data_IF_020746834445
#
_entry.id   IF_020746834445
#
_cell.length_a   1.000
_cell.length_b   1.000
_cell.length_c   1.000
_cell.angle_alpha   90.00
_cell.angle_beta   90.00
_cell.angle_gamma   90.00
#
_symmetry.space_group_name_H-M   'P 1'
#
loop_
_entity.id
_entity.type
_entity.pdbx_description
1 polymer ?
#
# COMPACT_ATOMS: atom_id res chain seq x y z
N UNK A 1 -13.64 -36.32 -18.36
CA UNK A 1 -12.21 -36.37 -17.36
C UNK A 1 -12.60 -35.11 -17.01
N UNK A 2 -12.72 -34.78 -15.27
CA UNK A 2 -13.04 -34.02 -15.29
C UNK A 2 -11.85 -33.13 -14.11
N UNK A 3 -11.21 -31.76 -14.70
CA UNK A 3 -10.31 -31.28 -14.76
C UNK A 3 -10.67 -30.47 -12.96
N UNK A 4 -10.32 -31.13 -11.87
CA UNK A 4 -10.34 -30.15 -10.54
C UNK A 4 -9.24 -29.22 -10.68
N UNK A 5 -9.37 -28.58 -10.49
CA UNK A 5 -8.72 -27.30 -10.32
C UNK A 5 -8.62 -26.67 -9.03
N UNK A 6 -7.64 -26.79 -8.10
CA UNK A 6 -7.55 -26.68 -7.13
C UNK A 6 -7.14 -25.01 -6.97
N UNK A 7 -7.94 -24.17 -6.90
CA UNK A 7 -7.91 -23.34 -6.56
C UNK A 7 -7.68 -22.83 -5.04
N UNK A 8 -5.74 -22.40 -5.66
CA UNK A 8 -4.80 -21.97 -4.45
C UNK A 8 -5.46 -20.57 -4.16
N UNK A 9 -6.66 -20.46 -3.34
CA UNK A 9 -6.74 -19.04 -2.66
C UNK A 9 -5.82 -18.13 -2.41
N UNK A 10 -5.70 -17.16 -3.21
CA UNK A 10 -4.46 -16.34 -2.51
C UNK A 10 -5.37 -15.70 -1.41
N UNK A 11 -5.18 -15.53 -0.48
CA UNK A 11 -5.58 -14.40 0.66
C UNK A 11 -5.74 -12.91 0.40
N UNK A 12 -6.16 -12.54 -0.52
CA UNK A 12 -6.49 -11.12 -1.51
C UNK A 12 -7.85 -10.53 -0.67
N UNK A 13 -8.10 -9.17 -0.16
CA UNK A 13 -9.21 -8.40 0.30
C UNK A 13 -10.13 -8.87 -0.75
N UNK A 14 -11.24 -8.85 -0.53
CA UNK A 14 -12.13 -9.76 -0.66
C UNK A 14 -12.98 -8.46 -2.32
N UNK A 15 -12.64 -7.63 -1.69
CA UNK A 15 -13.00 -6.20 -2.68
C UNK A 15 -12.20 -6.39 -3.81
N UNK A 16 -10.99 -7.24 -3.98
CA UNK A 16 -10.30 -6.81 -5.78
C UNK A 16 -10.74 -8.20 -6.31
N UNK A 17 -12.56 -8.66 -6.51
CA UNK A 17 -12.28 -9.75 -7.27
C UNK A 17 -13.96 -9.26 -8.27
N UNK A 18 -14.42 -8.04 -8.23
CA UNK A 18 -15.28 -7.62 -9.16
C UNK A 18 -16.03 -6.08 -9.21
N UNK A 19 -15.44 -5.69 -10.38
CA UNK A 19 -15.96 -4.35 -10.74
C UNK A 19 -17.38 -5.04 -11.44
N UNK A 20 -18.30 -3.79 -10.23
CA UNK A 20 -19.67 -4.31 -10.32
C UNK A 20 -20.72 -4.11 -11.75
N UNK A 21 -20.13 -3.44 -12.42
CA UNK A 21 -20.55 -3.12 -13.95
C UNK A 21 -20.21 -3.58 -15.08
N UNK A 22 -18.84 -4.57 -15.26
CA UNK A 22 -18.37 -5.09 -16.94
C UNK A 22 -17.32 -5.74 -16.64
N UNK A 23 -17.84 -6.75 -16.46
CA UNK A 23 -16.32 -8.37 -16.23
C UNK A 23 -15.34 -8.10 -17.35
N UNK A 24 -15.17 -6.71 -18.52
CA UNK A 24 -14.42 -6.69 -19.56
C UNK A 24 -13.04 -5.79 -18.87
N UNK A 25 -13.71 -4.27 -17.95
CA UNK A 25 -12.63 -3.48 -17.31
C UNK A 25 -13.11 -3.53 -15.76
N UNK A 26 -11.78 -4.16 -15.42
CA UNK A 26 -11.38 -4.05 -14.32
C UNK A 26 -10.54 -2.31 -13.24
N UNK A 27 -11.32 -1.43 -12.71
CA UNK A 27 -10.80 -0.08 -11.99
C UNK A 27 -9.76 -0.91 -10.95
N UNK A 28 -8.55 -0.39 -11.14
CA UNK A 28 -8.10 0.01 -9.62
C UNK A 28 -8.57 0.43 -8.95
N UNK A 29 -8.41 -0.47 -7.54
CA UNK A 29 -8.62 -0.11 -6.31
C UNK A 29 -8.13 1.56 -5.42
N UNK A 30 -8.77 2.52 -5.45
CA UNK A 30 -8.53 3.94 -5.30
C UNK A 30 -8.08 3.88 -3.19
N UNK A 31 -6.69 4.33 -2.95
CA UNK A 31 -6.00 3.92 -2.04
C UNK A 31 -5.67 5.13 -1.51
N UNK A 32 -6.13 5.71 -0.70
CA UNK A 32 -5.60 7.35 -0.02
C UNK A 32 -4.60 7.08 0.83
N UNK A 33 -3.46 7.66 0.13
CA UNK A 33 -2.10 7.85 0.64
C UNK A 33 -2.26 8.43 2.10
N UNK A 34 -1.69 7.73 3.20
CA UNK A 34 -1.60 8.48 4.35
C UNK A 34 -2.78 8.96 4.81
N UNK A 35 -3.77 8.46 4.46
CA UNK A 35 -5.51 9.05 4.39
C UNK A 35 -5.30 10.07 3.33
N UNK A 36 -6.43 11.18 3.47
CA UNK A 36 -6.41 12.21 2.44
C UNK A 36 -5.59 12.95 2.39
N UNK A 37 -4.42 13.15 1.85
CA UNK A 37 -3.02 13.71 2.74
C UNK A 37 -2.94 15.06 2.33
N UNK A 38 -3.32 15.26 0.67
CA UNK A 38 -3.15 16.06 -0.79
C UNK A 38 -4.22 17.45 0.40
N UNK A 39 -4.92 17.00 1.40
CA UNK A 39 -5.92 17.95 1.99
C UNK A 39 -5.89 18.25 3.26
N UNK A 40 -5.28 16.84 4.22
CA UNK A 40 -5.93 16.94 5.93
C UNK A 40 -4.33 16.50 5.70
N UNK A 41 -4.11 16.60 7.46
CA UNK A 41 -2.98 16.21 8.08
C UNK A 41 -3.00 14.88 8.15
N UNK A 42 -1.31 14.46 7.78
CA UNK A 42 -1.10 12.77 6.74
C UNK A 42 -1.38 12.14 8.12
N UNK A 43 -1.91 10.88 8.03
CA UNK A 43 -1.55 9.76 8.73
C UNK A 43 -2.58 10.16 10.11
N UNK A 44 -3.43 10.74 9.93
CA UNK A 44 -4.70 11.50 11.12
C UNK A 44 -5.50 10.20 10.71
N UNK A 45 -7.13 10.33 11.51
CA UNK A 45 -8.09 9.70 11.76
C UNK A 45 -8.93 10.47 10.88
N UNK A 46 -8.97 12.06 11.18
CA UNK A 46 -9.55 12.34 10.33
C UNK A 46 -9.30 12.94 8.91
N UNK A 47 -7.79 12.25 8.72
CA UNK A 47 -7.31 12.37 7.03
C UNK A 47 -8.14 10.97 6.41
N UNK A 48 -7.81 9.82 7.77
CA UNK A 48 -8.82 8.66 6.99
C UNK A 48 -10.32 8.60 6.83
N UNK A 49 -10.54 8.93 7.85
CA UNK A 49 -12.03 9.74 7.31
C UNK A 49 -12.57 10.29 6.26
N UNK A 50 -11.61 11.20 5.69
CA UNK A 50 -12.35 12.26 4.91
C UNK A 50 -11.58 11.30 3.32
N UNK A 51 -10.34 10.63 3.28
CA UNK A 51 -10.17 10.01 2.36
C UNK A 51 -11.49 8.97 2.19
N UNK A 52 -12.22 8.03 3.30
CA UNK A 52 -12.97 7.23 2.97
C UNK A 52 -14.58 7.98 2.26
N UNK A 53 -14.88 8.88 2.95
CA UNK A 53 -15.56 10.09 2.31
C UNK A 53 -15.53 10.58 0.67
N UNK A 54 -14.72 10.47 0.28
CA UNK A 54 -14.43 10.76 -1.13
C UNK A 54 -13.91 9.52 -2.03
N UNK A 55 -14.77 8.00 -1.48
CA UNK A 55 -14.59 7.20 -2.02
C UNK A 55 -13.35 6.13 -2.33
N UNK A 56 -12.47 6.02 -1.29
CA UNK A 56 -11.41 5.61 -1.71
C UNK A 56 -12.01 4.13 -0.86
N UNK A 57 -11.24 2.76 -1.31
CA UNK A 57 -12.02 1.57 -0.83
C UNK A 57 -10.84 0.92 -0.06
N UNK A 58 -9.24 1.74 -0.17
CA UNK A 58 -8.41 1.54 0.93
C UNK A 58 -8.04 2.70 1.56
N UNK A 59 -7.23 2.34 2.88
CA UNK A 59 -6.30 3.68 3.37
C UNK A 59 -4.93 2.95 3.45
N UNK A 60 -3.90 3.56 2.73
CA UNK A 60 -2.32 3.53 2.77
C UNK A 60 -1.89 4.47 4.64
N UNK A 61 -1.48 3.83 5.19
CA UNK A 61 -0.36 4.51 6.69
C UNK A 61 0.70 4.02 6.39
N UNK A 62 1.85 4.86 7.49
CA UNK A 62 2.88 4.29 7.85
C UNK A 62 3.14 4.15 9.34
N UNK A 63 3.81 3.03 9.19
CA UNK A 63 4.11 2.62 10.75
C UNK A 63 5.60 2.84 11.40
N UNK A 64 4.99 2.91 12.71
CA UNK A 64 6.58 3.30 13.48
C UNK A 64 6.03 2.44 14.94
N UNK A 65 6.96 2.18 15.77
CA UNK A 65 6.82 2.02 16.77
C UNK A 65 7.71 2.79 18.18
N UNK A 66 6.92 3.08 19.07
CA UNK A 66 7.61 3.72 20.27
C UNK A 66 8.26 3.37 21.31
N UNK A 67 9.20 3.76 22.17
CA UNK A 67 10.14 3.25 22.59
C UNK A 67 9.55 2.14 23.72
N UNK A 68 8.16 2.05 23.78
CA UNK A 68 7.46 1.47 25.10
C UNK A 68 6.57 0.62 24.19
N UNK A 69 7.11 0.18 22.76
CA UNK A 69 6.30 -0.69 22.00
C UNK A 69 4.89 -0.61 21.34
N UNK A 70 4.69 0.80 21.40
CA UNK A 70 3.08 0.54 20.91
C UNK A 70 3.30 1.29 19.74
N UNK A 71 2.49 0.86 18.87
CA UNK A 71 2.53 0.78 17.22
C UNK A 71 1.83 2.04 17.15
N UNK A 72 2.40 3.66 15.96
CA UNK A 72 1.78 4.95 15.95
C UNK A 72 1.87 4.61 14.15
N UNK A 73 1.30 5.72 14.00
CA UNK A 73 1.34 6.18 12.85
C UNK A 73 2.09 7.54 12.40
N UNK A 74 3.35 7.18 11.89
CA UNK A 74 4.14 8.55 11.13
C UNK A 74 4.48 8.08 10.09
N UNK A 75 4.67 8.84 9.14
CA UNK A 75 6.00 8.32 7.56
C UNK A 75 7.64 8.94 7.98
N UNK A 76 7.94 10.02 8.79
CA UNK A 76 9.39 9.72 9.35
C UNK A 76 9.27 9.36 10.76
N UNK A 77 10.23 8.91 10.89
CA UNK A 77 11.52 8.92 12.08
C UNK A 77 11.30 10.00 12.98
N UNK A 78 11.32 10.91 12.42
CA UNK A 78 11.26 12.22 12.91
C UNK A 78 10.22 12.69 13.31
N UNK A 79 9.93 13.49 14.54
CA UNK A 79 8.55 13.97 14.72
C UNK A 79 8.37 16.08 14.19
N UNK A 80 9.88 16.42 13.52
CA UNK A 80 9.77 17.34 13.07
C UNK A 80 8.82 17.86 12.22
N UNK A 81 9.08 17.14 11.31
CA UNK A 81 7.87 17.72 9.88
C UNK A 81 6.74 17.78 10.02
N UNK A 82 5.85 16.95 11.16
CA UNK A 82 4.50 16.57 11.10
C UNK A 82 4.32 17.43 12.27
N UNK A 83 4.71 17.11 13.71
CA UNK A 83 5.05 17.54 14.88
C UNK A 83 5.49 19.08 15.80
N UNK A 84 6.56 19.17 14.50
CA UNK A 84 7.30 20.33 15.13
C UNK A 84 8.67 19.97 16.06
N UNK A 85 8.78 18.76 16.50
CA UNK A 85 9.42 18.37 17.42
C UNK A 85 10.98 17.28 16.78
N UNK A 86 12.28 17.84 17.50
CA UNK A 86 13.17 17.68 17.01
C UNK A 86 13.79 15.61 17.77
N UNK A 87 12.88 15.46 17.98
CA UNK A 87 12.88 13.76 18.48
C UNK A 87 12.44 12.83 17.55
N UNK A 88 12.56 11.30 17.56
CA UNK A 88 12.13 10.24 16.58
C UNK A 88 11.19 9.74 17.30
N UNK A 89 10.04 9.18 16.87
CA UNK A 89 9.22 8.17 17.50
C UNK A 89 9.79 7.35 18.10
N UNK A 90 10.45 6.32 17.68
CA UNK A 90 11.58 5.63 18.49
C UNK A 90 12.28 5.56 20.08
N UNK A 91 12.32 7.32 20.26
CA UNK A 91 12.95 7.57 21.25
C UNK A 91 12.20 8.00 22.49
N UNK A 92 10.38 7.95 22.17
CA UNK A 92 9.83 8.26 22.28
C UNK A 92 8.44 7.50 23.27
N UNK A 93 8.20 7.63 24.44
CA UNK A 93 7.00 6.44 24.94
C UNK A 93 6.13 7.34 23.99
N UNK A 94 4.72 5.89 24.49
CA UNK A 94 3.44 6.56 24.06
C UNK A 94 2.74 7.70 24.79
N UNK A 95 2.99 7.70 26.14
CA UNK A 95 2.75 9.10 27.43
C UNK A 95 2.96 10.20 26.42
N UNK A 96 4.00 10.49 25.86
CA UNK A 96 4.76 11.73 25.54
C UNK A 96 3.90 11.97 23.84
N UNK A 97 4.35 10.69 23.02
CA UNK A 97 3.44 10.72 21.57
C UNK A 97 1.77 11.78 21.92
N UNK A 98 1.30 10.61 22.08
CA UNK A 98 -0.24 11.15 22.32
C UNK A 98 -0.60 12.96 22.88
N UNK A 99 0.38 13.49 23.39
CA UNK A 99 0.16 14.64 23.16
C UNK A 99 0.58 15.71 22.46
N UNK A 100 1.06 15.44 21.32
CA UNK A 100 1.54 15.83 20.07
C UNK A 100 0.24 16.12 19.29
N UNK A 101 0.34 17.42 18.62
CA UNK A 101 -0.64 17.53 17.50
C UNK A 101 0.61 18.18 16.45
N UNK A 102 -0.76 17.50 15.37
CA UNK A 102 -0.12 18.12 14.20
C UNK A 102 0.12 19.42 13.68
N UNK A 103 1.04 20.36 12.78
CA UNK A 103 1.54 21.29 12.74
C UNK A 103 0.41 21.92 11.34
N UNK A 104 0.12 21.32 10.69
CA UNK A 104 -1.17 21.24 9.75
C UNK A 104 -2.67 21.63 10.27
N UNK A 105 -3.35 22.50 10.14
CA UNK A 105 -4.70 22.81 10.31
C UNK A 105 -5.70 21.34 10.59
N UNK A 106 -6.38 20.76 11.16
CA UNK A 106 -7.04 21.31 11.96
C UNK A 106 -6.60 20.70 13.50
N UNK A 107 -4.94 20.52 13.40
CA UNK A 107 -4.39 20.36 14.90
C UNK A 107 -4.71 18.87 15.45
N UNK A 108 -4.61 17.82 14.58
CA UNK A 108 -4.99 16.07 14.89
C UNK A 108 -3.60 15.51 15.78
N UNK A 109 -4.22 14.93 16.65
CA UNK A 109 -3.54 14.15 17.50
C UNK A 109 -2.64 13.21 16.38
N UNK A 110 -1.32 12.78 16.99
CA UNK A 110 -0.78 11.10 16.11
C UNK A 110 -1.81 9.71 17.05
N UNK A 111 -2.20 9.14 15.93
CA UNK A 111 -3.33 7.90 16.33
C UNK A 111 -1.86 7.09 16.38
N UNK A 112 -2.47 5.65 17.23
CA UNK A 112 -1.96 4.68 17.74
C UNK A 112 -2.55 3.56 16.06
N UNK A 113 -2.21 2.29 16.03
CA UNK A 113 -2.52 1.97 14.95
C UNK A 113 -4.42 0.70 15.25
N UNK A 114 -4.27 0.53 16.83
CA UNK A 114 -5.47 -0.01 17.12
C UNK A 114 -6.32 1.57 17.40
N UNK A 115 -6.00 2.81 16.99
CA UNK A 115 -7.66 3.12 16.89
C UNK A 115 -7.77 3.43 15.47
N UNK A 116 -6.86 3.07 14.44
CA UNK A 116 -7.18 2.77 13.35
C UNK A 116 -8.54 1.24 13.11
N UNK A 117 -7.34 0.23 13.37
CA UNK A 117 -8.77 -0.21 13.81
C UNK A 117 -10.01 -0.60 14.48
N UNK A 118 -10.06 0.14 15.59
CA UNK A 118 -11.38 0.60 16.55
C UNK A 118 -12.17 1.90 15.51
N UNK A 119 -11.54 2.63 14.82
CA UNK A 119 -12.20 3.08 13.63
C UNK A 119 -13.23 2.59 12.64
N UNK A 120 -12.14 2.06 12.19
CA UNK A 120 -12.56 0.81 10.43
C UNK A 120 -13.39 -0.27 10.73
N UNK A 121 -13.52 -0.70 12.22
CA UNK A 121 -14.49 -2.04 12.84
C UNK A 121 -15.78 -1.43 12.70
N UNK A 122 -16.21 -0.22 13.15
CA UNK A 122 -17.75 0.38 13.40
C UNK A 122 -18.24 -0.03 11.86
N UNK A 123 -19.29 -0.38 12.35
CA UNK A 123 -20.17 -0.69 11.20
C UNK A 123 -20.28 0.57 10.01
N UNK A 124 -20.46 0.10 8.50
CA UNK A 124 -20.47 0.52 7.16
C UNK A 124 -18.89 0.87 6.90
N UNK A 125 -17.78 0.40 7.55
CA UNK A 125 -16.27 0.64 7.18
C UNK A 125 -16.16 -0.96 6.95
N UNK A 126 -16.94 -2.10 6.94
CA UNK A 126 -16.65 -3.24 6.97
C UNK A 126 -15.74 -3.74 5.62
N UNK A 127 -15.63 -2.96 4.47
CA UNK A 127 -15.13 -3.00 2.89
C UNK A 127 -13.88 -2.44 2.98
N UNK A 128 -13.75 -1.61 3.80
CA UNK A 128 -12.19 -0.73 4.33
C UNK A 128 -11.46 -1.59 4.21
N UNK A 129 -10.13 -1.78 3.43
CA UNK A 129 -8.95 -2.37 3.80
C UNK A 129 -7.48 -1.64 3.66
N UNK A 130 -6.70 -2.01 4.41
CA UNK A 130 -5.63 -1.47 4.78
C UNK A 130 -4.26 -1.82 4.08
N UNK A 131 -3.43 -0.97 3.48
CA UNK A 131 -2.54 -1.09 2.71
C UNK A 131 -0.98 -0.54 4.13
N UNK A 132 -0.48 -0.96 4.70
CA UNK A 132 0.33 -0.98 5.56
C UNK A 132 1.99 -0.47 4.56
N UNK A 133 2.61 0.60 5.19
CA UNK A 133 3.56 0.81 4.72
C UNK A 133 4.89 0.68 6.26
N UNK A 134 5.29 -0.74 6.29
CA UNK A 134 6.40 -0.50 7.46
C UNK A 134 7.55 -0.33 7.18
N UNK A 135 8.05 0.65 8.20
CA UNK A 135 9.28 1.37 8.10
C UNK A 135 10.60 0.91 8.54
N UNK A 136 11.63 0.98 7.42
CA UNK A 136 12.89 0.03 8.16
C UNK A 136 13.66 0.40 9.16
N UNK A 137 13.18 1.63 9.53
CA UNK A 137 13.98 2.33 10.76
C UNK A 137 13.84 1.68 12.44
N UNK A 138 13.38 0.50 12.58
CA UNK A 138 12.70 -0.47 13.51
C UNK A 138 13.03 -1.98 12.97
N UNK A 139 13.20 -2.53 14.33
CA UNK A 139 13.33 -3.97 14.30
C UNK A 139 11.98 -4.49 13.99
N UNK A 140 12.49 -5.74 12.71
CA UNK A 140 11.14 -6.37 12.35
C UNK A 140 10.70 -6.91 12.81
N UNK A 141 11.36 -7.62 13.77
CA UNK A 141 9.83 -8.93 14.56
C UNK A 141 9.24 -8.13 16.20
N UNK A 142 9.95 -6.98 16.23
CA UNK A 142 9.27 -5.58 17.27
C UNK A 142 7.66 -5.56 16.93
N UNK A 143 7.91 -4.56 15.41
CA UNK A 143 6.77 -4.02 14.80
C UNK A 143 5.94 -4.97 14.35
N UNK A 144 6.52 -6.13 13.78
CA UNK A 144 5.76 -7.35 13.73
C UNK A 144 4.92 -7.92 14.75
N UNK A 145 5.14 -8.13 15.26
CA UNK A 145 4.50 -8.55 16.53
C UNK A 145 3.91 -7.24 17.11
N UNK A 146 4.17 -5.78 17.16
CA UNK A 146 3.37 -4.67 17.60
C UNK A 146 1.68 -4.91 16.94
N UNK A 147 2.71 -5.17 15.80
CA UNK A 147 1.02 -4.99 14.89
C UNK A 147 -0.28 -6.20 14.64
N UNK A 148 0.66 -7.81 14.71
CA UNK A 148 -0.11 -8.80 15.35
C UNK A 148 -1.01 -8.79 17.07
N UNK A 149 -0.31 -7.86 17.77
CA UNK A 149 -1.19 -7.79 19.14
C UNK A 149 -2.49 -6.51 19.34
N UNK A 150 -1.70 -5.72 18.24
CA UNK A 150 -2.45 -4.52 17.67
C UNK A 150 -3.81 -5.56 17.46
N UNK A 151 -3.85 -6.11 16.31
CA UNK A 151 -4.94 -6.77 15.68
C UNK A 151 -5.74 -8.14 16.80
N UNK A 152 -5.25 -8.56 17.40
CA UNK A 152 -5.87 -9.36 18.26
C UNK A 152 -6.20 -8.72 19.54
N UNK A 153 -6.33 -7.31 19.56
CA UNK A 153 -7.00 -6.70 20.81
C UNK A 153 -8.09 -5.94 20.26
N UNK A 154 -8.02 -5.88 19.06
CA UNK A 154 -9.57 -5.19 18.58
C UNK A 154 -10.22 -6.34 17.47
N UNK A 155 -11.16 -7.25 18.50
CA UNK A 155 -11.95 -8.13 17.32
C UNK A 155 -12.88 -7.38 17.08
N UNK A 156 -12.67 -8.07 15.43
CA UNK A 156 -14.17 -7.66 14.65
C UNK A 156 -15.16 -8.03 15.17
N UNK A 157 -16.27 -7.60 14.71
CA UNK A 157 -17.89 -7.61 15.03
C UNK A 157 -18.59 -8.60 14.53
N UNK A 158 -19.13 -9.59 14.82
CA UNK A 158 -19.55 -11.06 14.16
C UNK A 158 -19.74 -10.95 12.76
N UNK A 159 -20.22 -9.61 12.25
CA UNK A 159 -20.25 -9.88 10.89
C UNK A 159 -19.27 -8.64 9.98
N UNK A 160 -18.28 -9.45 9.33
CA UNK A 160 -17.31 -8.83 8.59
C UNK A 160 -16.16 -9.83 8.34
N UNK A 161 -14.97 -9.18 7.16
CA UNK A 161 -14.15 -10.07 7.17
C UNK A 161 -13.16 -9.74 8.35
N UNK A 162 -12.51 -10.95 8.40
CA UNK A 162 -11.33 -10.63 9.79
C UNK A 162 -9.95 -9.85 9.08
N UNK A 163 -9.30 -8.89 10.04
CA UNK A 163 -7.93 -8.40 9.89
C UNK A 163 -7.42 -8.60 8.79
N UNK A 164 -7.16 -9.84 8.93
CA UNK A 164 -5.47 -10.75 7.79
C UNK A 164 -6.36 -11.20 6.39
N UNK A 165 -7.33 -10.57 6.25
CA UNK A 165 -8.29 -10.26 4.81
C UNK A 165 -8.75 -8.71 4.81
N UNK A 166 -8.27 -7.80 5.35
CA UNK A 166 -8.37 -6.33 5.14
C UNK A 166 -6.70 -5.78 5.20
N UNK A 167 -6.09 -6.65 5.93
CA UNK A 167 -4.89 -5.65 5.97
C UNK A 167 -3.84 -6.47 5.07
N UNK A 168 -3.32 -5.52 4.29
CA UNK A 168 -1.78 -6.02 2.99
C UNK A 168 -0.53 -5.20 3.95
N UNK A 169 0.24 -6.07 4.66
CA UNK A 169 1.53 -5.77 4.99
C UNK A 169 2.39 -5.56 3.79
N UNK A 170 2.80 -4.32 4.04
CA UNK A 170 3.67 -3.55 2.94
C UNK A 170 5.49 -3.58 3.70
N UNK A 171 5.80 -4.02 3.22
CA UNK A 171 7.34 -4.04 3.59
C UNK A 171 8.47 -3.77 2.44
N UNK A 172 9.39 -2.86 2.59
CA UNK A 172 10.51 -2.89 1.83
C UNK A 172 11.65 -3.63 1.24
N UNK A 173 11.90 -4.62 2.59
CA UNK A 173 12.95 -5.90 1.76
C UNK A 173 12.79 -6.96 2.57
N UNK A 174 13.59 -8.17 2.11
CA UNK A 174 13.37 -9.57 2.39
C UNK A 174 13.26 -10.02 4.03
N UNK A 175 14.26 -9.09 4.70
CA UNK A 175 14.43 -9.46 6.06
C UNK A 175 12.68 -9.11 7.26
N UNK A 176 12.66 -7.98 6.52
CA UNK A 176 10.90 -7.56 6.90
C UNK A 176 9.81 -8.18 6.41
N UNK A 177 9.86 -9.14 5.28
CA UNK A 177 9.34 -9.95 4.27
C UNK A 177 9.11 -11.04 5.08
N UNK A 178 10.64 -11.90 5.81
CA UNK A 178 10.65 -13.06 6.41
C UNK A 178 9.85 -12.61 7.88
N UNK A 179 10.16 -11.36 8.77
CA UNK A 179 9.76 -11.33 9.78
C UNK A 179 8.16 -11.16 9.40
N UNK A 180 7.41 -10.52 8.48
CA UNK A 180 5.86 -10.47 8.60
C UNK A 180 5.45 -12.12 8.33
N UNK A 181 5.94 -12.94 7.38
CA UNK A 181 5.87 -14.62 7.22
C UNK A 181 6.03 -15.37 8.39
N UNK A 182 6.47 -14.73 9.54
CA UNK A 182 6.59 -15.06 10.49
C UNK A 182 5.61 -14.93 12.22
N UNK A 183 5.66 -13.36 11.91
CA UNK A 183 4.50 -12.95 13.07
C UNK A 183 3.12 -12.65 12.32
N UNK A 184 3.05 -12.63 11.34
CA UNK A 184 1.55 -12.55 10.31
C UNK A 184 1.46 -13.27 9.34
N UNK A 185 1.33 -14.79 9.58
CA UNK A 185 1.17 -15.81 8.73
C UNK A 185 -0.15 -15.46 7.64
N UNK A 186 -1.43 -15.36 8.30
CA UNK A 186 -2.09 -15.19 7.37
C UNK A 186 -2.51 -14.03 6.60
N UNK A 187 -1.55 -12.86 6.50
CA UNK A 187 -1.40 -11.61 6.12
C UNK A 187 -1.28 -12.14 4.56
N UNK A 188 -1.71 -10.81 3.69
CA UNK A 188 -0.95 -10.71 2.43
C UNK A 188 -0.07 -10.00 2.58
N UNK A 189 1.36 -10.02 1.80
CA UNK A 189 2.15 -9.44 2.13
C UNK A 189 2.42 -8.63 0.62
N UNK A 190 3.06 -7.21 1.07
CA UNK A 190 3.42 -6.20 -0.45
C UNK A 190 4.41 -5.89 -0.52
N UNK A 191 5.44 -6.40 -1.54
CA UNK A 191 6.56 -5.34 -1.18
C UNK A 191 7.01 -4.22 -2.03
N UNK A 192 7.12 -3.52 -1.26
CA UNK A 192 7.56 -1.63 -1.06
C UNK A 192 8.43 -1.51 -2.20
N UNK A 193 8.91 -1.11 -3.37
CA UNK A 193 10.10 -0.95 -3.67
C UNK A 193 10.42 -0.01 -5.32
N UNK A 194 11.38 0.68 -5.63
CA UNK A 194 10.96 1.52 -7.00
C UNK A 194 12.40 0.84 -7.73
N UNK A 195 12.76 -0.50 -7.48
CA UNK A 195 13.28 -1.55 -8.49
C UNK A 195 12.94 -2.97 -8.69
N UNK A 196 12.62 -2.57 -9.84
CA UNK A 196 12.25 -4.16 -10.53
C UNK A 196 12.94 -4.81 -10.36
N UNK A 197 14.29 -4.71 -10.96
CA UNK A 197 15.18 -5.75 -10.84
C UNK A 197 15.62 -6.81 -9.67
N UNK A 198 15.25 -5.83 -8.44
CA UNK A 198 15.22 -6.80 -6.80
C UNK A 198 13.82 -6.66 -6.96
N UNK A 199 12.71 -6.13 -7.31
CA UNK A 199 11.32 -6.91 -6.99
C UNK A 199 10.91 -8.28 -7.42
N UNK A 200 11.72 -8.79 -8.91
CA UNK A 200 11.95 -10.07 -9.43
C UNK A 200 12.57 -11.21 -8.58
N UNK A 201 13.01 -11.28 -7.83
CA UNK A 201 13.65 -12.01 -6.70
C UNK A 201 12.34 -12.50 -5.89
N UNK A 202 11.36 -11.63 -5.26
CA UNK A 202 10.40 -12.00 -5.29
C UNK A 202 8.83 -12.77 -5.78
N UNK A 203 9.20 -12.61 -7.34
CA UNK A 203 7.96 -13.31 -7.85
C UNK A 203 7.13 -14.63 -7.31
N UNK A 204 8.24 -15.58 -7.08
CA UNK A 204 8.35 -16.63 -7.01
C UNK A 204 7.83 -17.10 -5.31
N UNK A 205 7.71 -15.83 -4.44
CA UNK A 205 7.60 -15.75 -2.74
C UNK A 205 6.12 -15.95 -2.53
N UNK A 206 5.38 -16.69 -2.06
CA UNK A 206 3.78 -16.94 -2.03
C UNK A 206 3.44 -15.76 -1.52
N UNK A 207 1.89 -15.17 -2.07
CA UNK A 207 1.38 -14.05 -0.84
C UNK A 207 2.24 -12.90 -0.62
N UNK A 208 2.98 -12.80 -1.71
CA UNK A 208 4.12 -10.95 -2.01
C UNK A 208 3.26 -10.36 -3.33
N UNK A 209 2.48 -9.36 -3.04
CA UNK A 209 2.38 -8.48 -4.28
C UNK A 209 3.68 -7.82 -4.03
N UNK A 210 2.93 -6.80 -5.00
CA UNK A 210 3.84 -5.14 -5.59
C UNK A 210 3.17 -3.87 -4.98
N UNK A 211 4.19 -3.10 -4.17
CA UNK A 211 3.82 -1.96 -4.35
C UNK A 211 4.76 -0.72 -4.72
N UNK A 212 4.74 -0.24 -6.21
CA UNK A 212 6.02 0.09 -7.06
C UNK A 212 5.87 1.86 -7.50
N UNK A 213 6.70 2.26 -6.92
CA UNK A 213 7.20 3.22 -7.68
C UNK A 213 6.38 3.76 -9.47
N UNK A 214 5.23 4.24 -9.61
CA UNK A 214 5.05 4.14 -11.15
C UNK A 214 5.75 4.46 -11.74
N UNK A 215 6.51 5.80 -12.10
CA UNK A 215 7.30 6.15 -12.87
C UNK A 215 8.16 5.20 -13.55
N UNK A 216 8.84 4.56 -12.50
CA UNK A 216 9.80 3.35 -12.61
C UNK A 216 8.63 2.31 -13.63
N UNK A 217 7.63 1.74 -13.24
CA UNK A 217 7.01 0.82 -14.26
C UNK A 217 6.76 1.46 -15.26
N UNK A 218 6.61 2.94 -15.97
CA UNK A 218 6.82 3.16 -17.18
C UNK A 218 7.85 3.67 -17.56
N UNK A 219 8.88 3.25 -17.12
CA UNK A 219 10.15 2.81 -18.36
C UNK A 219 10.44 2.06 -18.54
N UNK A 220 11.72 2.10 -19.29
CA UNK A 220 12.26 0.48 -20.06
C UNK A 220 12.75 -0.65 -19.07
N UNK A 221 12.98 -0.06 -17.46
CA UNK A 221 13.27 -1.48 -16.50
C UNK A 221 11.82 -2.38 -16.23
N UNK A 222 10.50 -1.45 -16.07
CA UNK A 222 9.45 -1.85 -15.65
C UNK A 222 8.41 -2.32 -16.57
N UNK A 223 8.38 -1.81 -17.74
CA UNK A 223 7.47 -2.84 -18.78
C UNK A 223 7.16 -4.63 -18.86
N UNK A 224 8.68 -4.97 -18.72
CA UNK A 224 8.55 -6.32 -18.38
C UNK A 224 8.16 -6.95 -17.59
N UNK A 225 8.64 -6.36 -16.17
CA UNK A 225 8.35 -6.58 -14.74
C UNK A 225 6.84 -6.61 -14.60
N UNK A 226 6.26 -5.77 -15.47
CA UNK A 226 4.34 -6.10 -15.44
C UNK A 226 4.22 -6.89 -15.97
N UNK A 227 4.70 -7.71 -16.83
CA UNK A 227 4.45 -8.45 -17.79
C UNK A 227 4.50 -10.08 -16.69
N UNK A 228 5.96 -10.15 -16.40
CA UNK A 228 6.68 -11.33 -15.18
C UNK A 228 5.54 -11.31 -14.28
N UNK A 229 5.07 -10.14 -13.74
CA UNK A 229 4.34 -10.20 -12.08
C UNK A 229 2.70 -10.51 -12.53
N UNK A 230 2.42 -10.33 -13.73
CA UNK A 230 0.60 -10.71 -14.32
C UNK A 230 1.06 -12.62 -14.60
N UNK A 231 2.05 -12.40 -15.22
CA UNK A 231 2.42 -13.94 -15.63
C UNK A 231 2.25 -15.23 -13.83
N UNK A 232 2.87 -14.22 -12.87
CA UNK A 232 3.13 -15.02 -11.73
C UNK A 232 2.15 -14.52 -10.71
N UNK A 233 0.81 -13.76 -11.71
CA UNK A 233 -0.50 -14.06 -10.84
C UNK A 233 0.00 -12.99 -9.60
N UNK A 234 0.50 -12.14 -9.61
CA UNK A 234 0.87 -10.90 -8.27
C UNK A 234 0.05 -9.94 -8.62
N UNK A 235 -0.29 -9.36 -7.02
CA UNK A 235 -0.97 -7.87 -7.47
C UNK A 235 -0.32 -6.86 -7.33
N UNK A 236 -0.43 -5.66 -8.18
CA UNK A 236 0.66 -4.33 -8.45
C UNK A 236 -0.23 -3.38 -8.10
N UNK A 237 0.30 -2.43 -7.06
CA UNK A 237 -0.36 -1.36 -6.40
C UNK A 237 0.93 -0.83 -7.05
N UNK A 238 0.53 1.04 -7.38
CA UNK A 238 1.36 2.20 -7.69
C UNK A 238 1.69 3.41 -6.62
N UNK A 239 2.25 3.68 -6.40
CA UNK A 239 2.52 4.80 -5.68
C UNK A 239 3.70 6.31 -6.61
N UNK A 240 3.23 7.76 -5.67
CA UNK A 240 2.56 7.96 -5.53
C UNK A 240 1.47 9.06 -6.65
N UNK A 241 0.51 8.66 -7.24
CA UNK A 241 -0.16 9.13 -8.58
C UNK A 241 -1.30 10.02 -8.08
N UNK A 242 -0.69 11.39 -8.35
CA UNK A 242 -1.78 12.32 -7.99
C UNK A 242 -2.67 13.13 -9.17
N UNK A 243 -1.61 12.83 -10.88
CA UNK A 243 -1.99 13.67 -11.90
C UNK A 243 -2.94 12.52 -12.64
N UNK A 244 -4.20 13.82 -13.33
CA UNK A 244 -5.18 12.32 -13.55
C UNK A 244 -4.44 11.79 -15.34
N UNK A 245 -3.32 12.35 -16.25
CA UNK A 245 -3.28 11.45 -16.95
C UNK A 245 -2.14 10.35 -16.16
N UNK A 246 -1.60 10.20 -15.28
CA UNK A 246 -1.30 9.17 -14.97
C UNK A 246 -2.15 8.46 -14.26
N UNK A 247 -3.32 8.50 -13.04
CA UNK A 247 -4.08 7.59 -13.12
C UNK A 247 -4.44 7.28 -13.65
N UNK A 248 -5.17 7.53 -15.18
CA UNK A 248 -5.52 6.90 -16.69
C UNK A 248 -4.78 5.85 -17.44
N UNK A 249 -3.62 6.23 -16.77
CA UNK A 249 -2.27 5.17 -17.49
C UNK A 249 -2.29 4.14 -16.53
N UNK A 250 -2.47 3.93 -14.88
CA UNK A 250 -2.43 2.92 -14.11
C UNK A 250 -3.99 2.14 -14.32
N UNK A 251 -5.12 3.04 -15.10
CA UNK A 251 -6.30 1.98 -15.64
C UNK A 251 -5.73 1.19 -16.50
N UNK A 252 -5.56 2.51 -17.92
CA UNK A 252 -5.11 1.61 -19.37
C UNK A 252 -3.97 0.12 -19.16
N UNK A 253 -3.15 0.46 -17.91
CA UNK A 253 -2.01 -0.99 -17.99
C UNK A 253 -2.79 -2.21 -16.89
N UNK A 254 -4.19 -1.69 -15.99
CA UNK A 254 -4.85 -3.19 -15.61
C UNK A 254 -3.67 -3.12 -14.43
N UNK A 255 -3.89 -2.14 -13.32
CA UNK A 255 -3.04 -2.36 -12.18
C UNK A 255 -3.67 -2.03 -11.24
N UNK A 256 -3.82 -2.92 -10.04
CA UNK A 256 -4.45 -3.48 -9.27
C UNK A 256 -5.03 -3.10 -8.25
N UNK A 257 -4.00 -1.18 -8.24
CA UNK A 257 -4.27 -0.42 -6.99
C UNK A 257 -3.57 1.27 -7.25
N UNK A 258 -4.18 1.66 -6.90
CA UNK A 258 -3.76 3.22 -6.73
C UNK A 258 -3.68 3.89 -5.64
N UNK A 259 -2.44 4.16 -4.94
CA UNK A 259 -1.91 4.93 -4.01
C UNK A 259 -1.90 7.38 -4.58
N UNK A 260 -2.85 7.55 -4.12
CA UNK A 260 -3.11 9.00 -4.42
C UNK A 260 -2.73 9.80 -3.18
N UNK A 261 -2.65 10.60 -3.21
CA UNK A 261 -2.81 12.13 -2.37
C UNK A 261 -4.10 12.51 -2.27
N UNK A 262 -5.05 12.28 -3.84
CA UNK A 262 -6.05 12.86 -3.89
C UNK A 262 -6.92 11.72 -4.25
N UNK A 263 -7.28 10.90 -3.51
CA UNK A 263 -8.60 9.88 -3.15
C UNK A 263 -9.76 10.15 -4.20
N UNK A 264 -10.04 11.88 -3.90
CA UNK A 264 -11.79 12.12 -4.71
C UNK A 264 -11.23 12.11 -6.07
N UNK A 265 -10.08 12.82 -6.65
CA UNK A 265 -10.03 12.87 -7.71
C UNK A 265 -9.73 12.08 -8.72
N UNK A 266 -8.89 10.60 -8.04
CA UNK A 266 -8.64 9.43 -8.32
C UNK A 266 -10.12 9.14 -8.35
N UNK A 267 -10.86 9.23 -7.96
CA UNK A 267 -12.60 8.54 -7.82
C UNK A 267 -13.50 9.42 -9.69
N UNK A 268 -13.36 10.28 -9.45
CA UNK A 268 -13.60 11.28 -10.48
C UNK A 268 -12.81 10.74 -11.75
N UNK A 269 -12.00 11.00 -11.87
CA UNK A 269 -11.02 9.94 -13.19
C UNK A 269 -11.84 8.50 -13.45
N UNK A 270 -12.05 7.52 -12.64
CA UNK A 270 -12.77 6.63 -12.64
C UNK A 270 -14.14 6.29 -13.12
N UNK A 271 -14.88 7.51 -12.80
CA UNK A 271 -16.07 7.90 -13.05
C UNK A 271 -16.01 8.01 -14.70
N UNK A 272 -15.32 9.28 -15.01
CA UNK A 272 -14.92 9.26 -16.25
C UNK A 272 -14.35 8.52 -17.64
N UNK A 273 -13.83 7.47 -17.09
CA UNK A 273 -13.32 6.63 -17.62
C UNK A 273 -14.07 5.46 -17.84
N UNK A 274 -15.13 4.85 -16.72
CA UNK A 274 -16.42 3.98 -17.40
C UNK A 274 -17.62 4.53 -18.01
N UNK A 275 -17.52 5.59 -17.79
CA UNK A 275 -18.27 6.71 -18.40
C UNK A 275 -17.84 6.77 -20.05
N UNK A 276 -16.51 7.10 -20.36
CA UNK A 276 -16.05 7.17 -21.92
C UNK A 276 -16.13 5.61 -22.77
N UNK A 277 -16.26 4.30 -21.68
CA UNK A 277 -15.83 3.09 -22.77
C UNK A 277 -17.57 2.62 -22.43
N UNK A 278 -18.36 2.41 -21.47
CA UNK A 278 -19.80 2.47 -21.51
C UNK A 278 -20.92 3.33 -22.65
N UNK A 279 -20.26 4.27 -23.08
CA UNK A 279 -21.21 5.39 -24.11
C UNK A 279 -20.52 5.07 -25.35
N UNK A 280 -20.91 4.19 -26.36
CA UNK A 280 -20.56 3.80 -27.98
C UNK A 280 -19.96 5.02 -28.30
N UNK A 281 -21.10 6.52 -28.35
CA UNK A 281 -21.03 7.86 -28.92
C UNK A 281 -19.32 8.51 -28.13
N UNK A 282 -19.06 8.34 -27.13
CA UNK A 282 -17.43 9.30 -26.70
C UNK A 282 -16.36 8.17 -27.36
N UNK A 283 -15.71 9.07 -27.70
CA UNK A 283 -14.50 8.99 -28.33
C UNK A 283 -13.43 8.36 -27.04
N UNK A 284 -12.84 7.76 -26.44
CA UNK A 284 -12.16 7.71 -25.12
C UNK A 284 -10.86 8.76 -25.47
N UNK A 285 -10.43 9.38 -24.00
CA UNK A 285 -9.45 10.52 -24.35
C UNK A 285 -7.98 9.13 -23.82
N UNK A 286 -7.03 9.16 -24.81
CA UNK A 286 -6.23 8.73 -25.11
C UNK A 286 -5.09 9.26 -23.76
N UNK A 287 -4.27 8.55 -22.87
CA UNK A 287 -3.53 8.54 -22.38
C UNK A 287 -2.61 9.39 -22.63
N UNK A 288 -1.77 10.86 -22.89
CA UNK A 288 -0.71 11.62 -22.80
C UNK A 288 -0.12 11.44 -21.55
N UNK A 289 1.36 11.13 -21.90
CA UNK A 289 2.27 11.46 -21.07
C UNK A 289 2.85 12.59 -21.34
N UNK A 290 3.29 13.90 -20.80
CA UNK A 290 3.86 15.09 -20.96
C UNK A 290 5.51 14.50 -21.02
N UNK A 291 5.89 15.91 -21.84
CA UNK A 291 7.25 15.56 -22.02
C UNK A 291 8.04 15.75 -20.59
N UNK A 292 7.82 16.65 -19.69
CA UNK A 292 8.12 16.96 -17.82
C UNK A 292 8.07 15.62 -17.84
N UNK A 293 7.00 15.02 -17.42
CA UNK A 293 6.87 13.45 -16.89
C UNK A 293 7.91 12.16 -17.96
N UNK A 294 7.95 12.18 -18.98
CA UNK A 294 8.75 11.21 -19.93
C UNK A 294 10.60 11.73 -19.26
N UNK A 295 10.33 12.61 -19.09
CA UNK A 295 12.05 13.08 -18.52
C UNK A 295 12.42 12.74 -17.39
N UNK A 296 11.41 12.93 -16.43
CA UNK A 296 11.13 12.28 -15.18
C UNK A 296 11.73 10.25 -15.29
N UNK A 297 10.66 9.57 -15.79
CA UNK A 297 11.05 8.76 -16.12
C UNK A 297 12.43 8.08 -16.49
N UNK A 298 12.48 8.93 -17.41
CA UNK A 298 14.23 8.66 -18.27
C UNK A 298 15.61 8.91 -16.75
N UNK A 299 15.23 10.02 -16.27
CA UNK A 299 16.20 10.34 -14.94
C UNK A 299 16.08 8.96 -14.14
N UNK A 300 14.77 8.77 -13.49
CA UNK A 300 14.47 7.23 -12.63
C UNK A 300 15.38 6.14 -13.41
N UNK A 301 15.22 5.81 -14.59
CA UNK A 301 15.55 4.61 -15.09
C UNK A 301 17.42 4.99 -15.19
N UNK A 302 17.83 5.97 -15.41
CA UNK A 302 19.40 6.33 -15.41
C UNK A 302 19.88 5.76 -14.19
N UNK A 303 18.76 6.66 -13.05
CA UNK A 303 19.29 6.91 -11.72
C UNK A 303 19.44 5.39 -10.79
N UNK A 304 18.87 4.29 -11.28
CA UNK A 304 18.30 3.22 -11.19
C UNK A 304 19.47 2.11 -12.03
N UNK A 305 20.04 2.21 -13.29
CA UNK A 305 20.45 1.57 -13.59
C UNK A 305 22.04 1.54 -13.19
N UNK A 306 22.21 3.41 -12.55
CA UNK A 306 23.50 3.69 -12.20
C UNK A 306 24.22 3.29 -10.67
N UNK A 307 22.98 3.35 -10.01
CA UNK A 307 23.29 3.85 -8.44
C UNK A 307 22.28 2.10 -8.11
N UNK A 308 21.86 1.45 -8.75
CA UNK A 308 20.42 0.90 -8.04
C UNK A 308 21.69 -0.10 -7.17
N UNK A 309 22.58 -0.91 -8.05
CA UNK A 309 23.52 -2.02 -7.34
C UNK A 309 23.64 -1.14 -5.98
N UNK A 310 24.70 -0.03 -5.68
CA UNK A 310 24.78 0.32 -4.13
C UNK A 310 23.38 0.83 -3.40
N UNK A 311 22.51 1.10 -4.06
CA UNK A 311 20.98 1.00 -2.79
C UNK A 311 20.66 -0.71 -2.58
N UNK A 312 20.58 -1.13 -3.72
CA UNK A 312 20.12 -2.84 -2.87
C UNK A 312 21.41 -3.52 -1.90
N UNK A 313 22.81 -2.75 -1.81
CA UNK A 313 23.74 -3.57 -1.42
C UNK A 313 23.38 -2.69 0.41
N UNK A 314 22.73 -1.70 -0.14
CA UNK A 314 23.34 -1.07 1.62
C UNK A 314 21.68 -1.03 2.32
N UNK A 315 20.76 -1.10 1.95
CA UNK A 315 19.68 -1.15 2.15
C UNK A 315 18.26 -2.44 1.84
N UNK A 316 18.98 -3.29 0.85
CA UNK A 316 17.54 -4.05 0.23
C UNK A 316 18.59 -5.18 0.70
N UNK A 317 18.64 -6.48 1.86
CA UNK A 317 18.66 -7.34 2.06
C UNK A 317 18.46 -8.60 1.02
N UNK A 318 19.18 -9.47 0.52
CA UNK A 318 18.50 -10.86 0.03
C UNK A 318 17.01 -11.38 0.56
N UNK A 319 16.33 -11.51 -0.43
CA UNK A 319 15.48 -12.92 0.40
C UNK A 319 16.66 -14.30 1.31
N UNK A 320 16.87 -14.02 2.36
CA UNK A 320 17.08 -14.77 3.55
C UNK A 320 15.98 -16.15 3.41
N UNK A 321 16.15 -17.21 2.75
CA UNK A 321 15.36 -18.01 2.36
C UNK A 321 14.08 -18.12 3.14
N UNK A 322 13.19 -17.59 2.95
CA UNK A 322 12.03 -17.48 3.88
C UNK A 322 11.91 -19.16 3.92
N UNK A 323 12.01 -20.07 4.92
CA UNK A 323 11.58 -21.12 5.14
C UNK A 323 9.39 -20.81 5.33
N UNK A 324 9.66 -21.56 3.87
CA UNK A 324 7.58 -21.15 3.27
C UNK A 324 7.51 -22.57 4.31
N UNK A 325 8.10 -23.75 4.78
CA UNK A 325 7.49 -24.77 5.14
C UNK A 325 6.65 -24.41 6.60
N UNK A 326 6.41 -23.53 6.96
CA UNK A 326 5.74 -23.19 8.09
C UNK A 326 4.31 -23.10 7.25
N UNK A 327 3.87 -22.82 6.05
CA UNK A 327 2.88 -22.72 5.70
C UNK A 327 2.21 -23.87 5.02
N UNK A 328 2.09 -25.18 5.37
CA UNK A 328 1.93 -26.24 4.85
C UNK A 328 0.58 -26.70 5.80
N UNK A 329 -0.20 -25.65 6.17
CA UNK A 329 -1.47 -26.12 7.59
C UNK A 329 -2.63 -24.99 6.69
N UNK A 330 -3.59 -26.15 5.84
CA UNK A 330 -4.64 -26.08 5.62
C UNK A 330 -5.04 -25.08 4.49
#
# INVERSE_FOLDING_TARGET
MSFSSSRHSQNVPAHFLHSPVDQDVRLPQNIAHRGFNGQYPENTILAIEKGIEVGAHAIEIDLHISRDGVVVLSHDPSLERCYGVKKNVGDCDWSYLQTLRTLQAPHEPIPRFVDVLEYLRQPGREHIWILLDIKLTQDPDAIMQGIAKATESVPIAAIGPDWHRRIVAGTWNGRFISAASKHLPRYSLSLICADPSYARQFLEVPRVGFNINQKVLMGPLGKGFLEDARAARRQIYVWTVDEPNLMRWSIEHAVDGVVSNEPGRFHEVCDDWEREHSDLKVIPQKVRITFKQRMQVLAIALYIKCFGWYYRRKYLSPIERVDLSANKLG
#
